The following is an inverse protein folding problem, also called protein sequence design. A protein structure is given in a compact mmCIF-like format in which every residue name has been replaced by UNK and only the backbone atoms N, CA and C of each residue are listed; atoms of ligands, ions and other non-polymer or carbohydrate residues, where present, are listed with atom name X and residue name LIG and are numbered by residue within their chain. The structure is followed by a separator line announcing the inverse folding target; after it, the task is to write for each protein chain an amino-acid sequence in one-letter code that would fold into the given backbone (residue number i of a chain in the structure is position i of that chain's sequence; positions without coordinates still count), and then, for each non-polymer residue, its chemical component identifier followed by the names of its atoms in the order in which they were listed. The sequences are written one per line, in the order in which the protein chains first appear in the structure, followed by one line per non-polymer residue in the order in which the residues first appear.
data_IF_907401505322
#
_entry.id   IF_907401505322
#
_cell.length_a   1.000
_cell.length_b   1.000
_cell.length_c   1.000
_cell.angle_alpha   90.00
_cell.angle_beta   90.00
_cell.angle_gamma   90.00
#
_symmetry.space_group_name_H-M   'P 1'
#
loop_
_entity.id
_entity.type
_entity.pdbx_description
1 polymer ?
#
# COMPACT_ATOMS: atom_id res chain seq x y z
N UNK A 1 31.77 -7.01 12.09
CA UNK A 1 30.30 -6.49 11.98
C UNK A 1 29.57 -7.43 12.49
N UNK A 2 28.53 -7.52 13.45
CA UNK A 2 27.99 -7.96 14.44
C UNK A 2 26.59 -7.36 13.96
N UNK A 3 25.65 -7.94 12.74
CA UNK A 3 24.78 -7.87 12.51
C UNK A 3 23.54 -7.41 13.66
N UNK A 4 23.83 -7.55 14.63
CA UNK A 4 22.29 -7.80 15.99
C UNK A 4 22.51 -6.48 16.92
N UNK A 5 23.20 -5.25 16.55
CA UNK A 5 23.42 -3.89 16.73
C UNK A 5 22.92 -2.78 16.16
N UNK A 6 21.55 -3.27 15.48
CA UNK A 6 20.91 -2.26 14.61
C UNK A 6 19.77 -1.20 15.71
N UNK A 7 19.51 0.01 15.47
CA UNK A 7 19.08 1.04 16.44
C UNK A 7 17.65 0.44 16.89
N UNK A 8 17.42 0.86 18.14
CA UNK A 8 16.53 0.57 19.06
C UNK A 8 15.56 -0.25 18.28
N UNK A 9 15.16 -1.95 18.46
CA UNK A 9 14.33 -2.76 18.12
C UNK A 9 13.01 -1.95 17.97
N UNK A 10 12.39 -2.09 16.45
CA UNK A 10 11.41 -1.22 16.47
C UNK A 10 10.54 -1.99 17.23
N UNK A 11 9.68 -1.14 18.69
CA UNK A 11 8.72 -1.77 19.31
C UNK A 11 7.64 -2.55 18.77
N UNK A 12 7.61 -1.90 17.81
CA UNK A 12 6.01 -2.57 16.97
C UNK A 12 6.48 -4.14 16.06
N UNK A 13 7.55 -3.99 15.88
CA UNK A 13 8.51 -5.07 15.43
C UNK A 13 8.38 -6.69 16.15
N UNK A 14 8.59 -6.00 17.71
CA UNK A 14 8.72 -6.75 19.24
C UNK A 14 6.88 -7.11 19.12
N UNK A 15 6.10 -6.65 18.75
CA UNK A 15 4.52 -6.15 19.36
C UNK A 15 3.81 -8.23 18.86
N UNK A 16 3.60 -8.51 20.06
CA UNK A 16 2.96 -9.78 19.57
C UNK A 16 1.01 -9.51 19.00
N UNK A 17 0.85 -10.57 18.04
CA UNK A 17 -0.39 -10.40 17.43
C UNK A 17 -1.18 -11.23 18.06
N UNK A 18 -2.60 -11.20 18.57
CA UNK A 18 -3.30 -12.08 18.79
C UNK A 18 -4.14 -12.81 17.47
N UNK A 19 -4.29 -13.88 17.25
CA UNK A 19 -4.61 -14.58 16.22
C UNK A 19 -6.08 -15.29 17.23
N UNK A 20 -6.40 -15.50 18.12
CA UNK A 20 -7.28 -16.11 18.76
C UNK A 20 -8.83 -14.97 18.69
N UNK A 21 -8.81 -14.24 19.01
CA UNK A 21 -9.74 -12.54 18.86
C UNK A 21 -10.87 -13.18 17.67
N UNK A 22 -12.19 -13.68 18.16
CA UNK A 22 -13.01 -13.69 17.90
C UNK A 22 -13.76 -12.38 16.96
N UNK A 23 -12.88 -11.73 16.49
CA UNK A 23 -13.33 -10.62 16.16
C UNK A 23 -14.04 -10.65 14.59
N UNK A 24 -15.01 -10.46 14.55
CA UNK A 24 -15.55 -10.14 13.24
C UNK A 24 -14.89 -9.60 11.66
N UNK A 25 -14.45 -9.68 10.51
CA UNK A 25 -13.36 -9.79 9.93
C UNK A 25 -13.75 -7.80 9.81
N UNK A 26 -13.57 -6.90 9.87
CA UNK A 26 -13.36 -5.65 10.02
C UNK A 26 -13.45 -5.16 8.54
N UNK A 27 -12.92 -5.85 7.41
CA UNK A 27 -12.78 -5.56 6.35
C UNK A 27 -13.63 -6.49 5.67
N UNK A 28 -14.21 -6.40 4.61
CA UNK A 28 -14.91 -7.08 3.31
C UNK A 28 -13.99 -8.00 2.90
N UNK A 29 -13.88 -9.35 2.31
CA UNK A 29 -13.32 -10.42 1.63
C UNK A 29 -12.93 -9.30 0.31
N UNK A 30 -13.43 -8.56 -0.34
CA UNK A 30 -12.83 -7.76 -1.04
C UNK A 30 -13.42 -6.33 -0.96
N UNK A 31 -11.54 -5.35 -1.35
CA UNK A 31 -12.24 -4.43 -1.32
C UNK A 31 -12.79 -3.76 -2.34
N UNK A 32 -13.31 -2.07 -2.54
CA UNK A 32 -13.78 -1.66 -4.00
C UNK A 32 -12.31 -1.20 -4.86
N UNK A 33 -11.35 -1.06 -3.88
CA UNK A 33 -10.36 -0.95 -4.98
C UNK A 33 -9.56 -2.22 -5.34
N UNK A 34 -10.01 -3.67 -5.46
CA UNK A 34 -9.66 -4.59 -6.28
C UNK A 34 -10.49 -4.93 -7.60
N UNK A 35 -9.73 -4.47 -8.45
CA UNK A 35 -10.23 -4.59 -9.21
C UNK A 35 -9.22 -5.62 -10.41
N UNK A 36 -9.52 -6.17 -11.41
CA UNK A 36 -8.87 -6.86 -12.66
C UNK A 36 -7.83 -6.17 -12.95
N UNK A 37 -7.82 -4.80 -12.72
CA UNK A 37 -6.70 -3.76 -13.94
C UNK A 37 -5.48 -4.23 -13.11
N UNK A 38 -4.41 -4.48 -13.35
CA UNK A 38 -2.87 -4.33 -13.36
C UNK A 38 -2.77 -2.80 -12.58
N UNK A 39 -1.29 -3.03 -12.02
CA UNK A 39 -1.08 -1.47 -11.25
C UNK A 39 -0.68 -0.86 -12.93
N UNK A 40 -0.85 0.37 -12.98
CA UNK A 40 -0.54 0.97 -14.12
C UNK A 40 -1.59 0.72 -15.10
N UNK A 41 -2.32 -0.23 -15.27
CA UNK A 41 -3.32 -0.22 -16.29
C UNK A 41 -3.63 1.16 -16.09
N UNK A 42 -3.73 1.62 -17.48
CA UNK A 42 -4.11 2.97 -18.11
C UNK A 42 -5.52 2.91 -17.76
N UNK A 43 -6.66 3.86 -17.44
CA UNK A 43 -8.33 4.09 -18.10
C UNK A 43 -7.71 4.21 -19.32
N UNK A 44 -9.19 3.87 -19.74
CA UNK A 44 -9.15 4.26 -21.34
C UNK A 44 -10.16 6.04 -20.71
N UNK A 45 -9.95 6.68 -20.10
CA UNK A 45 -10.03 8.03 -19.66
C UNK A 45 -9.64 9.23 -21.01
N UNK A 46 -9.96 10.05 -20.91
CA UNK A 46 -9.38 11.30 -21.68
C UNK A 46 -8.33 12.09 -20.95
N UNK A 47 -7.16 11.06 -20.43
CA UNK A 47 -6.13 11.49 -19.80
C UNK A 47 -5.13 12.70 -20.63
N UNK A 48 -5.30 12.54 -21.67
CA UNK A 48 -4.37 13.59 -22.90
C UNK A 48 -4.21 15.21 -22.64
N UNK A 49 -5.03 15.70 -22.04
CA UNK A 49 -5.07 16.83 -21.56
C UNK A 49 -4.48 16.90 -20.40
N UNK A 50 -4.00 15.96 -19.41
CA UNK A 50 -3.73 15.84 -17.93
C UNK A 50 -1.68 15.80 -18.64
N UNK A 51 -1.51 14.78 -19.62
CA UNK A 51 -0.16 14.68 -19.65
C UNK A 51 0.37 16.14 -20.44
N UNK A 52 -0.71 16.54 -21.68
CA UNK A 52 -0.40 18.23 -21.45
C UNK A 52 -0.12 19.08 -20.37
N UNK A 53 -1.04 19.09 -20.11
CA UNK A 53 -0.89 19.73 -18.46
C UNK A 53 0.11 19.29 -17.44
N UNK A 54 1.36 18.43 -18.02
CA UNK A 54 1.99 18.28 -16.64
C UNK A 54 2.99 19.34 -16.30
N UNK A 55 3.25 19.75 -14.57
CA UNK A 55 3.62 20.36 -14.12
C UNK A 55 5.07 19.98 -14.55
N UNK A 56 6.21 21.35 -14.37
CA UNK A 56 7.53 21.08 -14.40
C UNK A 56 8.60 20.16 -13.73
N UNK A 57 7.63 19.48 -12.73
CA UNK A 57 8.79 18.90 -11.45
C UNK A 57 8.36 17.26 -11.14
N UNK A 58 7.33 16.91 -12.58
CA UNK A 58 7.08 15.24 -12.68
C UNK A 58 8.23 14.56 -13.72
N UNK A 59 9.15 15.36 -13.32
CA UNK A 59 10.15 14.73 -13.99
C UNK A 59 10.97 14.05 -12.58
#
# INVERSE_FOLDING_TARGET
MDILDGPERDHDAEREVDFDSEEAPILPEQTRDDTERGWGERDYSNDDRLLDDRPPHWD
#
